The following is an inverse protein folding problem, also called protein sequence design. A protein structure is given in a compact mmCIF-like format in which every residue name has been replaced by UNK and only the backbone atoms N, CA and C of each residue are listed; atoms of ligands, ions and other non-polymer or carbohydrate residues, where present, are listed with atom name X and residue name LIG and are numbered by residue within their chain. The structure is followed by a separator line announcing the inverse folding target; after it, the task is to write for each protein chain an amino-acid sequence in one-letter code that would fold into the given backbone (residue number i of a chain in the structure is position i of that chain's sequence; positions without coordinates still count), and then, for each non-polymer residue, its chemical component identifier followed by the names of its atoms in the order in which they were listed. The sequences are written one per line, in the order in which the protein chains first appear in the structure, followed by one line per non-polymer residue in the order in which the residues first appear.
data_IF_150993061933
#
_entry.id   IF_150993061933
#
_cell.length_a   1.000
_cell.length_b   1.000
_cell.length_c   1.000
_cell.angle_alpha   90.00
_cell.angle_beta   90.00
_cell.angle_gamma   90.00
#
_symmetry.space_group_name_H-M   'P 1'
#
loop_
_entity.id
_entity.type
_entity.pdbx_description
1 polymer ?
#
# COMPACT_ATOMS: atom_id res chain seq x y z
N UNK A 1 0.26 14.20 6.70
CA UNK A 1 0.53 13.71 5.38
C UNK A 1 2.50 14.11 5.48
N UNK A 2 2.80 15.42 5.28
CA UNK A 2 4.12 15.80 5.26
C UNK A 2 4.77 15.09 6.71
N UNK A 3 4.54 15.50 7.78
CA UNK A 3 4.74 14.97 9.08
C UNK A 3 5.40 13.44 8.86
N UNK A 4 4.72 12.22 8.46
CA UNK A 4 4.48 10.98 8.65
C UNK A 4 5.87 10.88 7.67
N UNK A 5 6.04 11.84 6.09
CA UNK A 5 7.02 11.32 5.36
C UNK A 5 8.30 11.93 6.23
N UNK A 6 8.24 12.77 6.92
CA UNK A 6 9.72 13.38 7.46
C UNK A 6 9.77 12.12 8.55
N UNK A 7 9.06 11.19 8.92
CA UNK A 7 8.96 10.18 10.50
C UNK A 7 9.14 8.92 9.61
N UNK A 8 9.88 8.66 8.70
CA UNK A 8 10.37 7.35 8.13
C UNK A 8 11.81 7.29 8.22
N UNK A 9 12.47 6.03 8.57
CA UNK A 9 13.51 5.65 8.77
C UNK A 9 14.47 6.10 7.78
N UNK A 10 15.70 7.35 8.58
CA UNK A 10 16.37 7.85 7.18
C UNK A 10 17.70 6.86 7.06
N UNK A 11 17.65 5.45 8.25
CA UNK A 11 19.14 5.10 8.11
C UNK A 11 19.14 4.30 6.88
N UNK A 12 20.23 3.76 6.59
CA UNK A 12 20.30 2.62 5.26
C UNK A 12 19.98 1.20 5.28
N UNK A 13 20.12 0.87 7.14
CA UNK A 13 19.75 -0.53 7.19
C UNK A 13 17.97 -0.98 7.05
N UNK A 14 17.36 0.33 7.17
CA UNK A 14 15.89 0.09 7.11
C UNK A 14 15.05 0.54 5.65
N UNK A 15 15.92 0.73 4.98
CA UNK A 15 15.66 1.55 3.31
C UNK A 15 14.49 0.33 2.97
N UNK A 16 14.12 -1.37 2.95
CA UNK A 16 13.35 -1.84 2.71
C UNK A 16 12.29 -1.51 3.37
N UNK A 17 11.83 -0.77 4.59
CA UNK A 17 11.12 -0.03 5.53
C UNK A 17 10.65 0.68 5.11
N UNK A 18 11.14 1.15 4.28
CA UNK A 18 11.00 2.72 3.88
C UNK A 18 10.09 2.87 2.72
N UNK A 19 8.66 3.75 3.01
CA UNK A 19 7.69 3.48 1.73
C UNK A 19 8.41 4.43 0.48
N UNK A 20 8.48 3.97 -0.54
CA UNK A 20 9.57 4.90 -1.73
C UNK A 20 8.42 5.73 -2.64
N UNK A 21 8.83 7.39 -2.90
CA UNK A 21 7.98 8.44 -3.18
C UNK A 21 7.46 7.59 -4.49
N UNK A 22 8.25 6.88 -5.76
CA UNK A 22 7.54 6.31 -6.84
C UNK A 22 6.19 5.48 -6.62
N UNK A 23 6.50 4.97 -5.65
CA UNK A 23 5.14 3.98 -5.22
C UNK A 23 3.69 4.72 -4.60
N UNK A 24 3.72 5.92 -4.33
CA UNK A 24 2.45 7.09 -3.70
C UNK A 24 1.94 7.35 -4.57
N UNK A 25 2.03 7.36 -6.38
CA UNK A 25 0.89 7.56 -6.85
C UNK A 25 0.31 6.12 -7.76
N UNK A 26 0.63 5.06 -8.01
CA UNK A 26 0.59 3.88 -8.16
C UNK A 26 -0.22 3.53 -6.69
N UNK A 27 -0.19 3.93 -5.80
CA UNK A 27 -0.44 3.54 -4.17
C UNK A 27 -2.29 4.06 -4.38
N UNK A 28 -2.00 5.33 -4.35
CA UNK A 28 -3.27 5.98 -4.70
C UNK A 28 -4.26 5.65 -5.90
N UNK A 29 -3.40 5.49 -6.97
CA UNK A 29 -4.86 5.02 -8.04
C UNK A 29 -5.46 3.58 -7.78
N UNK A 30 -4.33 3.06 -7.37
CA UNK A 30 -4.96 1.57 -6.55
C UNK A 30 -6.02 1.19 -5.64
N UNK A 31 -5.68 2.11 -4.79
CA UNK A 31 -6.58 2.76 -3.47
C UNK A 31 -8.24 3.47 -3.86
N UNK A 32 -8.18 4.31 -5.42
CA UNK A 32 -9.17 4.50 -5.86
C UNK A 32 -10.08 3.50 -6.46
N UNK A 33 -9.01 2.35 -7.56
CA UNK A 33 -9.70 1.17 -7.95
C UNK A 33 -10.31 0.22 -6.84
N UNK A 34 -9.64 -0.22 -5.87
CA UNK A 34 -10.20 -0.95 -5.23
C UNK A 34 -10.65 -0.61 -3.83
N UNK A 35 -11.92 0.16 -4.04
CA UNK A 35 -12.53 1.15 -2.82
C UNK A 35 -12.63 -0.04 -1.57
N UNK A 36 -12.73 0.51 -0.43
CA UNK A 36 -13.25 -0.10 0.99
C UNK A 36 -14.76 -1.12 0.88
N UNK A 37 -14.84 -2.12 1.03
CA UNK A 37 -15.57 -2.93 0.73
C UNK A 37 -16.46 -3.77 1.65
N UNK A 38 -16.04 -2.83 2.96
CA UNK A 38 -16.24 -3.44 4.56
C UNK A 38 -15.73 -4.98 4.78
N UNK A 39 -16.01 -5.93 5.40
CA UNK A 39 -15.92 -6.75 5.85
C UNK A 39 -16.03 -8.25 4.65
N UNK A 40 -16.38 -7.76 3.54
CA UNK A 40 -16.09 -8.41 2.11
C UNK A 40 -14.73 -8.29 1.78
N UNK A 41 -14.78 -9.69 1.01
CA UNK A 41 -12.86 -9.86 -0.17
C UNK A 41 -13.61 -10.07 -1.59
N UNK A 42 -12.69 -9.48 -1.91
CA UNK A 42 -12.69 -9.41 -3.76
C UNK A 42 -13.01 -11.02 -4.05
N UNK A 43 -13.46 -11.07 -5.39
CA UNK A 43 -13.41 -12.67 -5.89
C UNK A 43 -12.47 -12.46 -7.04
N UNK A 44 -10.86 -12.90 -7.12
CA UNK A 44 -10.42 -12.67 -8.37
C UNK A 44 -9.68 -13.70 -8.81
N UNK A 45 -10.01 -13.80 -10.44
CA UNK A 45 -9.17 -15.64 -10.26
C UNK A 45 -9.62 -16.99 -9.73
N UNK A 46 -10.95 -16.75 -9.16
CA UNK A 46 -11.47 -17.68 -8.11
C UNK A 46 -11.00 -17.74 -6.73
N UNK A 47 -10.24 -16.96 -6.67
CA UNK A 47 -9.63 -16.84 -5.12
C UNK A 47 -10.02 -15.37 -4.24
N UNK A 48 -10.66 -15.97 -3.13
CA UNK A 48 -10.57 -14.57 -2.47
C UNK A 48 -9.45 -13.56 -2.20
N UNK A 49 -9.30 -12.56 -2.61
CA UNK A 49 -8.27 -11.90 -2.09
C UNK A 49 -8.66 -10.42 -1.12
N UNK A 50 -7.77 -10.29 -0.33
CA UNK A 50 -7.98 -8.96 0.44
C UNK A 50 -7.98 -8.03 -0.62
N UNK A 51 -8.02 -6.55 -0.03
CA UNK A 51 -8.06 -5.24 -0.64
C UNK A 51 -6.87 -4.74 -0.73
N UNK A 52 -6.01 -4.98 -0.04
CA UNK A 52 -4.77 -4.61 0.32
C UNK A 52 -3.79 -5.63 -0.86
N UNK A 53 -3.62 -7.16 -0.92
CA UNK A 53 -3.35 -8.03 -1.64
C UNK A 53 -3.54 -7.02 -3.45
N UNK A 54 -4.88 -6.95 -3.65
CA UNK A 54 -4.98 -6.14 -4.67
C UNK A 54 -4.23 -5.09 -5.24
N UNK A 55 -4.37 -4.06 -4.01
CA UNK A 55 -3.20 -2.90 -4.32
C UNK A 55 -2.21 -3.26 -4.67
N UNK A 56 -1.31 -4.09 -3.92
CA UNK A 56 -0.05 -4.42 -3.81
C UNK A 56 0.21 -5.02 -5.82
N UNK A 57 -0.88 -6.10 -6.06
CA UNK A 57 -0.04 -6.79 -6.84
C UNK A 57 -0.79 -5.69 -7.79
N UNK A 58 -1.30 -4.12 -8.19
CA UNK A 58 -1.53 -3.13 -9.12
C UNK A 58 -0.29 -2.37 -9.11
N UNK A 59 0.07 -2.36 -8.03
CA UNK A 59 1.31 -1.57 -8.07
C UNK A 59 2.52 -2.69 -8.46
N UNK A 60 2.63 -3.76 -8.22
CA UNK A 60 3.60 -4.58 -9.21
C UNK A 60 3.87 -4.72 -10.49
N UNK A 61 2.19 -4.80 -10.50
CA UNK A 61 1.95 -4.62 -12.29
C UNK A 61 2.47 -3.08 -12.73
N UNK A 62 2.54 -2.09 -12.70
CA UNK A 62 2.54 -0.50 -12.82
C UNK A 62 4.40 -0.45 -13.05
N UNK A 63 4.75 -0.80 -11.84
CA UNK A 63 6.23 -0.25 -11.15
C UNK A 63 7.51 -1.36 -11.44
N UNK A 64 7.11 -2.69 -11.87
CA UNK A 64 7.35 -3.27 -11.90
C UNK A 64 8.67 -4.16 -10.31
N UNK A 65 7.88 -5.05 -10.05
CA UNK A 65 8.84 -5.15 -8.49
C UNK A 65 8.36 -6.12 -7.37
N UNK A 66 8.73 -7.09 -6.76
CA UNK A 66 7.61 -7.86 -5.61
C UNK A 66 7.23 -6.66 -3.98
N UNK A 67 6.16 -6.14 -4.03
CA UNK A 67 5.86 -5.65 -3.09
C UNK A 67 4.75 -6.73 -2.32
N UNK A 68 5.01 -6.39 -1.10
CA UNK A 68 4.17 -7.18 0.18
C UNK A 68 3.50 -6.46 0.50
N UNK A 69 1.86 -6.92 0.39
CA UNK A 69 0.83 -6.55 0.86
C UNK A 69 0.82 -6.13 2.12
N UNK A 70 1.70 -6.58 3.11
CA UNK A 70 1.95 -6.76 4.44
C UNK A 70 2.60 -5.24 4.23
N UNK A 71 3.20 -4.21 3.53
CA UNK A 71 3.89 -2.95 3.41
C UNK A 71 2.77 -2.03 3.47
N UNK A 72 1.28 -2.84 2.15
CA UNK A 72 0.42 -1.99 2.08
C UNK A 72 -0.30 -1.74 3.33
N UNK A 73 -0.34 -2.94 3.64
CA UNK A 73 -1.63 -2.77 5.17
C UNK A 73 -0.89 -1.87 6.12
N UNK A 74 0.68 -2.04 6.56
CA UNK A 74 1.07 -0.94 7.61
C UNK A 74 1.10 0.44 6.97
N UNK A 75 1.45 1.14 5.44
CA UNK A 75 1.15 1.90 5.22
C UNK A 75 -0.33 2.57 4.89
N UNK A 76 -1.21 2.04 4.85
CA UNK A 76 -2.56 2.21 5.07
C UNK A 76 -3.14 2.77 6.64
N UNK A 77 -2.27 1.68 7.57
CA UNK A 77 -2.75 1.94 8.68
C UNK A 77 -1.62 3.37 9.42
N UNK A 78 -0.67 3.46 9.42
CA UNK A 78 -0.31 4.78 9.64
C UNK A 78 -0.98 6.19 8.96
N UNK A 79 -1.33 5.77 7.34
CA UNK A 79 -2.58 7.01 6.70
C UNK A 79 -3.86 7.30 7.81
N UNK A 80 -4.53 6.28 7.99
CA UNK A 80 -5.24 6.15 8.82
C UNK A 80 -5.45 6.81 10.37
N UNK A 81 -4.12 6.66 11.20
CA UNK A 81 -3.59 7.47 12.48
C UNK A 81 -3.73 8.81 12.00
N UNK A 82 -2.84 8.99 11.25
CA UNK A 82 -2.60 10.85 10.58
C UNK A 82 -3.57 11.45 10.19
N UNK A 83 -4.64 10.87 9.75
CA UNK A 83 -5.42 11.65 9.11
C UNK A 83 -6.95 11.28 9.78
N UNK A 84 -7.18 10.75 10.99
CA UNK A 84 -7.95 10.99 12.16
C UNK A 84 -7.62 12.05 12.74
#
# INVERSE_FOLDING_TARGET
YVKYRDRQPQMVKDREQRWPDHLEEPFFRSLVRYPPIGRRKHMQDDQLRDRNELVAASIEREIGGPRNWKQVSSHVQVLKNILQ
#
